data_IF_228977092281
#
_entry.id   IF_228977092281
#
_cell.length_a   1.000
_cell.length_b   1.000
_cell.length_c   1.000
_cell.angle_alpha   90.00
_cell.angle_beta   90.00
_cell.angle_gamma   90.00
#
_symmetry.space_group_name_H-M   'P 1'
#
loop_
_entity.id
_entity.type
_entity.pdbx_description
1 polymer ?
#
# COMPACT_ATOMS: atom_id res chain seq x y z
N UNK A 1 30.62 0.72 -12.09
CA UNK A 1 29.79 0.08 -10.92
C UNK A 1 28.42 0.35 -10.48
N UNK A 2 27.51 0.04 -10.39
CA UNK A 2 25.91 0.00 -9.95
C UNK A 2 25.77 -0.05 -8.66
N UNK A 3 25.21 1.12 -8.24
CA UNK A 3 24.77 0.90 -6.60
C UNK A 3 23.15 0.65 -6.45
N UNK A 4 23.32 -0.23 -5.57
CA UNK A 4 22.28 -1.18 -5.41
C UNK A 4 21.27 0.19 -4.87
N UNK A 5 19.84 0.03 -5.70
CA UNK A 5 19.11 0.83 -5.29
C UNK A 5 17.93 0.12 -4.02
N UNK A 6 18.07 0.95 -2.61
CA UNK A 6 17.26 0.46 -2.16
C UNK A 6 15.19 1.11 -2.69
N UNK A 7 14.75 0.00 -2.29
CA UNK A 7 12.96 0.04 -3.29
C UNK A 7 12.56 0.74 -2.04
N UNK A 8 12.02 1.64 -2.75
CA UNK A 8 11.53 3.53 -1.28
C UNK A 8 9.67 2.70 -0.91
N UNK A 9 9.70 3.06 -0.35
CA UNK A 9 8.28 2.85 0.39
C UNK A 9 7.54 4.38 -0.66
N UNK A 10 6.43 3.85 -1.31
CA UNK A 10 5.82 4.85 -2.19
C UNK A 10 4.38 5.35 -1.10
N UNK A 11 3.63 4.38 -0.50
CA UNK A 11 2.65 4.88 -0.69
C UNK A 11 2.26 3.69 1.26
N UNK A 12 1.51 4.53 2.20
CA UNK A 12 1.37 3.72 3.31
C UNK A 12 -0.35 3.79 3.30
N UNK A 13 -1.17 2.65 3.64
CA UNK A 13 -2.08 2.51 3.34
C UNK A 13 -2.89 1.93 4.61
N UNK A 14 -3.82 2.84 5.33
CA UNK A 14 -4.24 2.05 6.71
C UNK A 14 -5.55 1.24 5.94
N UNK A 15 -5.56 -0.28 6.75
CA UNK A 15 -6.68 -1.11 7.16
C UNK A 15 -7.29 -1.13 8.09
N UNK A 16 -8.43 -0.72 7.94
CA UNK A 16 -9.19 -0.58 8.87
C UNK A 16 -10.85 -0.90 9.27
N UNK A 17 -11.00 -1.42 10.38
CA UNK A 17 -12.97 -1.64 10.13
C UNK A 17 -13.82 -0.30 10.55
N UNK A 18 -13.02 0.31 10.80
CA UNK A 18 -13.76 1.85 10.46
C UNK A 18 -13.23 2.95 9.98
N UNK A 19 -13.23 2.96 8.68
CA UNK A 19 -13.07 3.72 7.69
C UNK A 19 -12.93 5.23 8.39
N UNK A 20 -14.70 5.64 8.21
CA UNK A 20 -15.02 7.17 8.41
C UNK A 20 -14.23 7.80 10.31
N UNK A 21 -14.41 6.51 11.43
CA UNK A 21 -13.91 7.03 12.41
C UNK A 21 -12.02 7.46 12.10
N UNK A 22 -11.16 6.53 11.52
CA UNK A 22 -10.16 6.84 11.26
C UNK A 22 -9.95 8.58 10.63
N UNK A 23 -10.77 8.55 9.19
CA UNK A 23 -10.32 9.68 8.48
C UNK A 23 -10.56 10.56 9.24
N UNK A 24 -11.96 10.78 10.12
CA UNK A 24 -12.25 12.10 10.91
C UNK A 24 -11.15 12.27 12.09
N UNK A 25 -10.23 11.06 12.70
CA UNK A 25 -9.58 11.16 13.82
C UNK A 25 -8.31 11.70 13.17
N UNK A 26 -8.13 11.23 12.14
CA UNK A 26 -6.96 12.10 11.46
C UNK A 26 -6.58 13.29 10.92
N UNK A 27 -7.69 13.65 10.05
CA UNK A 27 -8.61 14.97 9.45
C UNK A 27 -8.19 16.01 10.75
N UNK A 28 -8.68 15.78 12.09
CA UNK A 28 -8.84 16.04 12.88
C UNK A 28 -7.31 16.56 13.74
N UNK A 29 -6.30 15.34 13.90
CA UNK A 29 -5.09 15.58 14.16
C UNK A 29 -4.19 15.67 13.78
N UNK A 30 -4.07 15.54 12.50
CA UNK A 30 -2.83 16.10 11.47
C UNK A 30 -3.22 16.84 10.24
N UNK A 31 -4.64 16.92 10.04
CA UNK A 31 -4.93 18.24 8.85
C UNK A 31 -5.02 17.11 7.66
N UNK A 32 -5.08 15.60 7.81
CA UNK A 32 -4.40 15.48 6.54
C UNK A 32 -6.08 14.98 5.77
N UNK A 33 -6.09 15.34 4.48
CA UNK A 33 -7.16 15.60 3.59
C UNK A 33 -7.45 14.14 3.41
N UNK A 34 -8.47 13.92 3.11
CA UNK A 34 -9.27 12.59 2.44
C UNK A 34 -10.06 13.01 1.75
N UNK A 35 -10.10 12.10 0.43
CA UNK A 35 -10.73 11.95 -0.84
C UNK A 35 -11.26 10.84 -1.44
N UNK A 36 -12.63 10.35 -1.21
CA UNK A 36 -13.28 9.10 -1.41
C UNK A 36 -13.06 8.91 -3.04
N UNK A 37 -12.31 8.00 -3.25
CA UNK A 37 -12.28 7.56 -4.97
C UNK A 37 -12.94 6.18 -5.06
N UNK A 38 -13.82 6.26 -5.64
CA UNK A 38 -14.80 5.10 -6.53
C UNK A 38 -13.66 4.43 -7.63
N UNK A 39 -13.55 2.93 -6.73
CA UNK A 39 -12.91 2.32 -8.24
C UNK A 39 -13.63 0.84 -8.12
N UNK A 40 -14.70 1.24 -9.09
CA UNK A 40 -15.14 -0.31 -9.52
C UNK A 40 -16.28 -0.47 -8.57
N UNK A 41 -15.77 -1.85 -7.75
CA UNK A 41 -16.64 -2.15 -6.95
C UNK A 41 -16.62 -1.89 -5.33
N UNK A 42 -15.26 -1.35 -5.45
CA UNK A 42 -14.66 -0.92 -4.13
C UNK A 42 -14.54 0.85 -3.95
N UNK A 43 -14.01 1.23 -3.12
CA UNK A 43 -13.76 2.61 -2.54
C UNK A 43 -13.26 2.53 -1.60
N UNK A 44 -12.05 3.80 -1.62
CA UNK A 44 -11.19 3.76 -0.10
C UNK A 44 -11.24 5.03 -0.28
N UNK A 45 -10.70 5.83 0.93
CA UNK A 45 -10.03 7.19 1.28
C UNK A 45 -8.91 7.34 0.40
N UNK A 46 -8.40 8.25 -0.06
CA UNK A 46 -7.08 8.58 -0.46
C UNK A 46 -7.16 9.42 0.25
N UNK A 47 -5.46 9.40 0.69
CA UNK A 47 -4.96 10.94 2.36
C UNK A 47 -4.11 11.51 1.61
N UNK A 48 -4.01 12.86 1.60
CA UNK A 48 -2.95 13.77 1.43
C UNK A 48 -2.35 13.42 2.43
N UNK A 49 -0.50 12.79 2.38
CA UNK A 49 0.44 12.90 3.21
C UNK A 49 1.18 13.92 3.66
N UNK A 50 1.35 14.70 2.78
CA UNK A 50 2.08 15.43 2.40
C UNK A 50 3.18 14.63 1.77
N UNK A 51 4.41 15.97 1.35
CA UNK A 51 5.57 15.51 0.28
C UNK A 51 5.27 14.32 -0.64
N UNK A 52 5.97 13.47 -1.13
CA UNK A 52 5.57 12.54 -2.04
C UNK A 52 4.96 11.06 -1.68
N UNK A 53 4.35 11.06 -0.78
CA UNK A 53 3.89 10.21 -0.32
C UNK A 53 2.53 10.04 -1.03
N UNK A 54 2.01 9.27 -1.59
CA UNK A 54 0.80 8.83 -1.17
C UNK A 54 -0.18 7.83 0.01
N UNK A 55 -1.17 7.60 -0.03
CA UNK A 55 -1.64 7.28 1.10
C UNK A 55 -3.32 7.04 0.43
N UNK A 56 -4.08 6.12 1.85
CA UNK A 56 -5.12 5.50 1.58
C UNK A 56 -5.85 4.98 3.02
N UNK A 57 -7.13 4.78 3.39
CA UNK A 57 -7.82 4.02 4.10
C UNK A 57 -8.41 3.52 3.46
N UNK A 58 -8.73 2.18 3.81
CA UNK A 58 -9.77 0.89 3.38
C UNK A 58 -10.17 0.32 4.50
N UNK A 59 -11.25 0.07 4.16
CA UNK A 59 -12.06 -0.45 4.74
C UNK A 59 -12.03 -1.94 4.97
N UNK A 60 -11.71 -2.75 6.32
CA UNK A 60 -11.13 -3.93 6.51
C UNK A 60 -11.74 -4.32 7.59
N UNK A 61 -12.90 -5.17 7.01
CA UNK A 61 -14.00 -4.77 8.95
C UNK A 61 -13.57 -6.45 10.13
N UNK A 62 -12.50 -7.28 9.27
CA UNK A 62 -12.04 -8.41 9.93
C UNK A 62 -10.47 -7.98 10.82
N UNK A 63 -10.27 -6.89 10.82
CA UNK A 63 -8.83 -6.79 10.71
C UNK A 63 -8.89 -5.25 12.09
N UNK A 64 -7.44 -6.20 13.14
CA UNK A 64 -7.44 -4.97 13.78
C UNK A 64 -6.86 -4.08 12.83
N UNK A 65 -7.11 -2.45 13.22
CA UNK A 65 -6.16 -1.44 12.21
C UNK A 65 -4.78 -1.64 11.89
N UNK A 66 -4.08 -2.06 10.85
CA UNK A 66 -2.61 -1.74 10.83
C UNK A 66 -2.75 -1.23 9.47
N UNK A 67 -1.30 -0.67 9.40
CA UNK A 67 -0.41 0.78 8.92
C UNK A 67 0.00 -0.31 7.29
N UNK A 68 0.04 -0.79 6.66
CA UNK A 68 0.70 -1.21 5.44
C UNK A 68 1.15 -0.24 4.22
N UNK A 69 2.98 -0.71 4.73
CA UNK A 69 3.45 0.08 3.79
C UNK A 69 3.19 -0.74 2.79
N UNK A 70 3.79 0.51 1.15
CA UNK A 70 3.76 -0.55 -0.04
C UNK A 70 4.87 -0.34 -0.33
N UNK A 71 5.86 -1.22 -0.81
CA UNK A 71 7.02 -0.82 -1.44
C UNK A 71 7.38 -1.32 -2.88
N UNK A 72 7.66 -0.27 -3.15
CA UNK A 72 7.98 -0.51 -5.37
C UNK A 72 9.00 -1.60 -5.55
N UNK A 73 8.78 -2.54 -6.60
CA UNK A 73 9.59 -3.67 -6.66
C UNK A 73 9.57 -3.43 -8.67
N UNK A 74 10.28 -3.81 -9.04
CA UNK A 74 10.67 -4.15 -10.44
C UNK A 74 9.69 -5.16 -11.27
N UNK A 75 9.49 -6.68 -10.02
CA UNK A 75 8.67 -7.48 -10.29
C UNK A 75 8.07 -7.70 -9.33
N UNK A 76 7.16 -7.95 -9.23
CA UNK A 76 6.18 -8.11 -8.00
C UNK A 76 5.94 -9.93 -7.72
N UNK A 77 5.94 -10.42 -8.65
CA UNK A 77 6.29 -12.16 -8.42
C UNK A 77 7.50 -12.92 -7.94
N UNK A 78 8.27 -12.04 -8.54
CA UNK A 78 9.86 -12.36 -8.26
C UNK A 78 10.15 -11.88 -6.35
N UNK A 79 9.81 -10.82 -6.29
CA UNK A 79 10.17 -10.41 -5.09
C UNK A 79 8.77 -11.22 -3.68
N UNK A 80 7.66 -11.48 -4.22
CA UNK A 80 6.49 -12.42 -3.21
C UNK A 80 7.24 -13.45 -3.18
N UNK A 81 7.54 -14.26 -4.15
CA UNK A 81 8.26 -15.64 -4.17
C UNK A 81 9.87 -15.67 -3.10
N UNK A 82 10.42 -14.88 -3.28
CA UNK A 82 11.52 -14.43 -2.87
C UNK A 82 11.26 -13.89 -1.19
N UNK A 83 10.15 -13.52 -0.76
CA UNK A 83 9.43 -13.11 0.58
C UNK A 83 9.46 -14.49 1.03
N UNK A 84 8.78 -15.25 0.26
CA UNK A 84 8.22 -16.69 0.99
C UNK A 84 9.58 -17.60 1.26
N UNK A 85 10.36 -17.70 0.28
CA UNK A 85 11.30 -18.39 0.52
C UNK A 85 12.52 -18.00 1.99
N UNK A 86 11.93 -16.74 2.00
CA UNK A 86 12.53 -16.38 3.09
C UNK A 86 12.11 -15.95 4.78
N UNK A 87 10.83 -16.76 4.21
CA UNK A 87 10.44 -17.17 6.01
C UNK A 87 9.03 -16.38 5.75
N UNK A 88 8.26 -15.37 4.69
CA UNK A 88 6.90 -15.05 4.88
C UNK A 88 5.61 -15.69 4.49
N UNK A 89 4.97 -15.67 5.08
CA UNK A 89 3.47 -16.03 4.85
C UNK A 89 2.71 -15.05 3.52
N UNK A 90 2.20 -15.58 2.17
CA UNK A 90 1.79 -14.78 1.53
C UNK A 90 0.28 -14.49 1.69
N UNK A 91 -0.03 -13.16 2.38
CA UNK A 91 -1.64 -12.94 2.46
C UNK A 91 -2.58 -12.59 1.16
N UNK A 92 -1.84 -12.29 0.31
CA UNK A 92 -2.42 -12.07 -0.81
C UNK A 92 -1.38 -11.94 -1.98
N UNK A 93 -1.87 -12.74 -2.78
CA UNK A 93 -0.99 -12.94 -3.96
C UNK A 93 -0.77 -12.07 -4.72
N UNK A 94 -0.06 -11.84 -6.33
CA UNK A 94 0.20 -10.61 -6.86
C UNK A 94 -0.88 -10.94 -8.22
N UNK A 95 -1.24 -9.77 -7.84
CA UNK A 95 -2.61 -9.28 -8.30
C UNK A 95 -3.02 -7.69 -9.11
N UNK A 96 -3.69 -8.04 -10.45
CA UNK A 96 -3.28 -6.56 -11.28
C UNK A 96 -4.26 -5.61 -10.99
N UNK A 97 -4.18 -4.57 -10.13
CA UNK A 97 -5.08 -3.69 -9.96
C UNK A 97 -4.90 -2.18 -11.54
N UNK A 98 -5.67 -1.16 -10.93
CA UNK A 98 -6.06 -0.49 -12.08
C UNK A 98 -4.18 0.67 -12.88
N UNK A 99 -3.08 0.41 -11.76
CA UNK A 99 -2.07 1.08 -12.12
C UNK A 99 -1.10 0.72 -11.75
N UNK A 100 -1.02 -1.10 -11.52
CA UNK A 100 0.14 -2.14 -11.52
C UNK A 100 -0.52 -3.09 -10.94
N UNK A 101 0.48 -3.90 -10.25
CA UNK A 101 0.67 -4.99 -9.47
C UNK A 101 0.62 -5.19 -8.00
N UNK A 102 -0.01 -5.62 -6.80
CA UNK A 102 0.46 -5.94 -6.11
C UNK A 102 0.70 -6.80 -5.35
N UNK A 103 1.01 -7.15 -4.14
CA UNK A 103 0.99 -8.54 -3.38
C UNK A 103 1.00 -7.78 -1.83
N UNK A 104 0.99 -8.83 -0.79
CA UNK A 104 1.11 -8.61 0.57
C UNK A 104 1.61 -9.97 1.08
N UNK A 105 2.76 -9.61 2.22
CA UNK A 105 2.92 -10.89 3.09
C UNK A 105 3.05 -9.85 3.99
N UNK A 106 2.70 -11.46 5.09
CA UNK A 106 3.21 -11.18 6.81
C UNK A 106 4.79 -11.69 6.78
N UNK A 107 5.33 -11.19 7.40
CA UNK A 107 7.12 -10.96 7.70
C UNK A 107 7.21 -11.90 8.51
N UNK A 108 8.18 -12.85 8.60
CA UNK A 108 8.83 -13.62 9.63
C UNK A 108 8.42 -13.53 11.17
N UNK A 109 8.71 -11.90 11.28
CA UNK A 109 8.30 -11.31 12.39
C UNK A 109 6.88 -10.62 13.03
N UNK A 110 6.12 -11.00 12.17
CA UNK A 110 5.06 -10.82 12.66
C UNK A 110 4.57 -9.46 11.87
N UNK A 111 5.16 -8.74 11.40
CA UNK A 111 4.42 -7.78 10.41
C UNK A 111 4.11 -7.83 8.90
N UNK A 112 3.96 -6.48 8.46
CA UNK A 112 3.25 -6.63 7.43
C UNK A 112 3.63 -5.99 6.52
N UNK A 113 3.89 -6.17 5.03
CA UNK A 113 4.38 -5.14 3.77
C UNK A 113 3.50 -5.91 2.87
N UNK A 114 3.83 -4.71 1.60
CA UNK A 114 3.26 -4.87 0.17
C UNK A 114 3.91 -4.27 -0.39
N UNK A 115 4.14 -5.40 -1.69
CA UNK A 115 4.89 -5.02 -2.89
C UNK A 115 3.92 -4.10 -4.44
N UNK A 116 4.48 -3.01 -4.81
CA UNK A 116 4.02 -2.83 -5.83
C UNK A 116 4.98 -2.63 -6.36
N UNK A 117 4.16 -3.10 -8.25
CA UNK A 117 5.26 -3.05 -9.44
C UNK A 117 3.97 -1.95 -10.27
N UNK A 118 4.74 -0.90 -10.82
CA UNK A 118 3.86 -0.24 -11.56
C UNK A 118 3.70 -0.58 -13.23
N UNK A 119 2.67 -0.31 -13.52
CA UNK A 119 2.51 -1.09 -15.12
C UNK A 119 3.09 -0.28 -16.10
N UNK A 120 3.59 1.28 -15.66
CA UNK A 120 4.14 2.18 -16.26
C UNK A 120 5.36 2.85 -15.86
N UNK A 121 5.84 3.27 -16.64
CA UNK A 121 7.04 4.47 -15.49
C UNK A 121 5.95 5.60 -15.14
N UNK A 122 5.17 5.04 -13.67
CA UNK A 122 5.03 6.53 -13.15
C UNK A 122 6.07 7.13 -12.39
N UNK A 123 5.81 8.33 -11.71
CA UNK A 123 6.09 8.82 -11.04
C UNK A 123 6.02 8.49 -9.67
N UNK A 124 5.30 7.43 -9.42
CA UNK A 124 5.01 7.04 -8.07
C UNK A 124 3.54 7.29 -7.78
N UNK A 125 3.23 6.52 -6.32
CA UNK A 125 1.65 6.23 -6.61
C UNK A 125 0.84 7.48 -6.43
N UNK A 126 -0.09 7.14 -7.53
CA UNK A 126 -1.21 8.30 -7.31
C UNK A 126 -0.92 9.86 -8.02
N UNK A 127 0.46 9.48 -8.85
CA UNK A 127 1.26 10.67 -9.60
C UNK A 127 0.61 10.53 -10.99
N UNK A 128 -0.13 9.78 -11.31
CA UNK A 128 -0.27 9.47 -12.49
C UNK A 128 -2.15 9.85 -12.44
N UNK A 129 -2.36 11.13 -11.92
CA UNK A 129 -3.89 11.60 -11.58
C UNK A 129 -4.57 11.37 -13.14
#
# INVERSE_FOLDING_TARGET
MSAVRPHPVVHLELHTGDREGASAFYADLLRWRTERIDAGCASYHALALGGAFGGGIVQCPARRPVWLPYVEVDRVDEVTERASRLGASVLLEPREGPTGWRSVVATPEGGEIAFWQPKARHRGWGAAA
#
